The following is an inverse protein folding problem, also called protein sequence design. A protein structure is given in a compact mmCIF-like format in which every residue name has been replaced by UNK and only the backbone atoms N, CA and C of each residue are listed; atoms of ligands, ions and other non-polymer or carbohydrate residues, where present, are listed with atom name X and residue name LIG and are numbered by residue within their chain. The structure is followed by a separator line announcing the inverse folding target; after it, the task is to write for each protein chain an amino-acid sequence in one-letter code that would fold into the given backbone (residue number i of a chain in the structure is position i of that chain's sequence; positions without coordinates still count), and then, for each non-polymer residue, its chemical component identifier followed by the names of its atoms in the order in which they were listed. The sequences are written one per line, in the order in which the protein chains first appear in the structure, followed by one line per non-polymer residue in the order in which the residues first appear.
data_IF_771238938060
#
_entry.id   IF_771238938060
#
_cell.length_a   1.000
_cell.length_b   1.000
_cell.length_c   1.000
_cell.angle_alpha   90.00
_cell.angle_beta   90.00
_cell.angle_gamma   90.00
#
_symmetry.space_group_name_H-M   'P 1'
#
loop_
_entity.id
_entity.type
_entity.pdbx_description
1 polymer ?
#
# COMPACT_ATOMS: atom_id res chain seq x y z
N UNK A 1 -2.25 16.53 -1.29
CA UNK A 1 -3.34 15.11 -1.61
C UNK A 1 -3.15 13.79 -0.56
N UNK A 2 -3.60 13.21 -0.07
CA UNK A 2 -3.13 12.28 0.57
C UNK A 2 -3.32 10.47 -0.42
N UNK A 3 -2.31 9.79 0.04
CA UNK A 3 -1.90 8.21 0.14
C UNK A 3 -3.59 7.73 0.97
N UNK A 4 -4.04 6.76 0.23
CA UNK A 4 -5.54 6.48 0.17
C UNK A 4 -5.52 5.69 1.78
N UNK A 5 -4.96 4.42 1.56
CA UNK A 5 -4.94 3.44 2.04
C UNK A 5 -4.25 4.32 3.76
N UNK A 6 -3.48 4.91 3.51
CA UNK A 6 -2.41 5.61 4.46
C UNK A 6 -3.34 6.41 5.46
N UNK A 7 -4.15 7.05 4.80
CA UNK A 7 -4.89 8.30 4.93
C UNK A 7 -6.42 7.52 6.28
N UNK A 8 -6.61 6.69 5.49
CA UNK A 8 -7.56 5.70 5.95
C UNK A 8 -6.99 5.22 7.25
N UNK A 9 -6.14 4.70 7.70
CA UNK A 9 -5.47 4.11 9.18
C UNK A 9 -5.07 5.34 9.50
N UNK A 10 -4.97 6.87 9.16
CA UNK A 10 -5.25 7.44 10.00
C UNK A 10 -6.06 8.01 10.67
N UNK A 11 -7.29 7.77 9.96
CA UNK A 11 -8.57 8.27 10.57
C UNK A 11 -8.89 6.97 11.29
N UNK A 12 -8.46 5.84 10.72
CA UNK A 12 -9.41 4.49 11.99
C UNK A 12 -8.73 4.58 13.12
N UNK A 13 -7.37 4.81 13.29
CA UNK A 13 -6.47 4.72 14.14
C UNK A 13 -5.69 5.84 15.25
N UNK A 14 -6.36 6.89 14.73
CA UNK A 14 -5.88 8.15 15.01
C UNK A 14 -4.65 8.83 14.45
N UNK A 15 -4.18 9.92 15.13
CA UNK A 15 -3.07 10.94 14.68
C UNK A 15 -0.97 9.71 15.50
N UNK A 16 -1.40 9.17 15.92
CA UNK A 16 -0.03 8.32 16.69
C UNK A 16 0.75 8.27 16.15
N UNK A 17 0.73 7.52 14.83
CA UNK A 17 1.41 7.64 13.32
C UNK A 17 0.92 8.58 12.71
N UNK A 18 2.03 9.19 11.75
CA UNK A 18 1.88 9.82 10.57
C UNK A 18 1.41 9.42 9.20
N UNK A 19 0.98 9.84 8.48
CA UNK A 19 0.95 9.12 7.37
C UNK A 19 1.66 8.68 6.70
N UNK A 20 3.20 9.16 6.58
CA UNK A 20 4.39 8.94 6.11
C UNK A 20 4.60 7.38 6.39
N UNK A 21 4.43 7.38 8.01
CA UNK A 21 4.77 6.49 8.94
C UNK A 21 3.62 4.95 8.49
N UNK A 22 2.92 5.34 8.36
CA UNK A 22 1.66 4.28 7.86
C UNK A 22 2.35 3.71 6.34
N UNK A 23 2.60 4.50 5.44
CA UNK A 23 2.97 4.66 3.79
C UNK A 23 3.78 3.45 4.35
N UNK A 24 4.93 3.81 4.90
CA UNK A 24 6.13 3.18 5.05
C UNK A 24 5.76 1.77 5.55
N UNK A 25 5.21 1.47 6.60
CA UNK A 25 5.04 0.14 7.60
C UNK A 25 3.97 -1.04 6.31
N UNK A 26 3.07 0.29 5.29
CA UNK A 26 3.11 -1.01 4.90
C UNK A 26 3.67 -1.25 3.34
N UNK A 27 4.58 -1.15 3.17
CA UNK A 27 5.61 -1.17 2.10
C UNK A 27 6.03 -0.47 1.61
N UNK A 28 5.45 0.95 1.47
CA UNK A 28 6.09 2.47 0.88
C UNK A 28 5.82 2.29 -0.53
N UNK A 29 6.94 2.49 -1.42
CA UNK A 29 7.45 2.91 -2.52
C UNK A 29 7.33 1.36 -3.26
N UNK A 30 7.04 1.25 -4.19
CA UNK A 30 7.14 0.11 -5.05
C UNK A 30 7.19 0.25 -6.97
N UNK A 31 7.02 -0.39 -7.29
CA UNK A 31 7.20 -0.33 -9.31
C UNK A 31 6.86 -1.35 -9.80
N UNK A 32 5.67 -1.54 -10.51
CA UNK A 32 5.23 -2.85 -11.08
C UNK A 32 4.79 -1.84 -12.58
N UNK A 33 5.02 -2.34 -13.81
CA UNK A 33 4.65 -1.89 -15.35
C UNK A 33 4.23 -2.91 -16.11
N UNK A 34 3.25 -3.18 -16.75
CA UNK A 34 2.56 -3.90 -17.76
C UNK A 34 1.74 -2.94 -18.68
N UNK A 35 1.88 -3.29 -19.93
CA UNK A 35 1.08 -3.34 -21.12
C UNK A 35 0.47 -4.42 -21.72
N UNK A 36 -1.06 -3.38 -21.50
CA UNK A 36 -1.89 -5.39 -21.82
C UNK A 36 -2.67 -4.87 -23.27
N UNK A 37 -2.65 -5.68 -24.29
CA UNK A 37 -2.81 -5.51 -25.51
C UNK A 37 -3.97 -6.70 -25.89
N UNK A 38 -5.03 -6.16 -26.03
CA UNK A 38 -6.66 -7.08 -26.28
C UNK A 38 -7.02 -6.43 -27.73
N UNK A 39 -7.69 -7.35 -28.32
CA UNK A 39 -8.01 -7.78 -30.02
C UNK A 39 -8.87 -6.35 -29.62
N UNK A 40 -8.87 -5.51 -30.40
CA UNK A 40 -10.16 -4.54 -31.08
C UNK A 40 -10.04 -3.36 -29.57
N UNK A 41 -9.09 -3.51 -28.21
CA UNK A 41 -8.71 -2.59 -27.34
C UNK A 41 -7.35 -1.33 -27.86
N UNK A 42 -7.40 -0.19 -27.61
CA UNK A 42 -5.72 0.34 -27.36
C UNK A 42 -5.34 -0.44 -26.37
N UNK A 43 -4.02 -0.48 -26.42
CA UNK A 43 -3.03 -1.04 -25.34
C UNK A 43 -3.33 -0.13 -23.84
N UNK A 44 -3.52 -0.94 -23.22
CA UNK A 44 -3.35 -0.77 -21.54
C UNK A 44 -2.76 -0.19 -20.85
N UNK A 45 -2.07 0.67 -21.02
CA UNK A 45 -0.46 1.05 -19.69
C UNK A 45 -1.23 0.91 -18.33
N UNK A 46 -0.75 0.04 -17.38
CA UNK A 46 -0.59 0.12 -16.16
C UNK A 46 0.74 0.41 -15.69
N UNK A 47 0.79 0.85 -14.32
CA UNK A 47 1.70 1.38 -13.57
C UNK A 47 1.55 1.48 -12.18
N UNK A 48 2.04 0.90 -11.50
CA UNK A 48 1.79 0.95 -9.73
C UNK A 48 2.79 1.14 -9.33
N UNK A 49 2.82 2.33 -8.60
CA UNK A 49 4.17 2.81 -7.98
C UNK A 49 4.35 2.87 -6.44
N UNK A 50 3.55 1.78 -5.65
CA UNK A 50 3.67 1.72 -3.99
C UNK A 50 3.59 -0.22 -3.91
N UNK A 51 4.14 -0.58 -3.18
CA UNK A 51 4.29 -2.03 -2.54
C UNK A 51 2.82 -2.20 -3.77
N UNK A 52 2.59 -3.62 -4.39
CA UNK A 52 2.20 -4.28 -4.57
C UNK A 52 2.58 -6.13 -4.73
N UNK A 53 1.67 -7.25 -4.87
CA UNK A 53 0.49 -7.34 -5.12
C UNK A 53 -0.14 -7.28 -3.86
N UNK A 54 0.55 -7.17 -2.48
CA UNK A 54 -0.35 -7.65 -1.51
C UNK A 54 -0.89 -6.68 -1.13
N UNK A 55 -2.16 -6.35 -0.14
CA UNK A 55 -2.66 -5.24 0.40
C UNK A 55 -2.28 -4.32 1.70
N UNK A 56 -2.07 -3.06 1.21
CA UNK A 56 -1.11 -2.32 2.40
C UNK A 56 -1.94 -2.20 4.28
N UNK A 57 -3.16 -2.67 4.23
CA UNK A 57 -3.72 -2.48 5.43
C UNK A 57 -3.18 -3.43 6.32
N UNK A 58 -3.25 -4.86 6.20
CA UNK A 58 -3.26 -5.75 6.94
C UNK A 58 -1.67 -5.54 7.32
N UNK A 59 -0.52 -5.75 6.88
CA UNK A 59 0.49 -5.27 6.10
C UNK A 59 0.77 -3.89 7.52
N UNK A 60 0.46 -3.17 7.27
CA UNK A 60 0.86 -1.75 8.44
C UNK A 60 0.43 -2.33 9.41
N UNK A 61 -0.31 -2.87 10.00
CA UNK A 61 -1.30 -3.03 10.99
C UNK A 61 0.06 -3.92 11.91
N UNK A 62 -0.18 -5.35 11.38
CA UNK A 62 0.56 -6.20 11.54
C UNK A 62 2.30 -5.69 12.27
N UNK A 63 2.81 -4.33 11.23
CA UNK A 63 4.30 -4.16 11.28
C UNK A 63 3.50 -2.78 12.79
N UNK A 64 2.90 -2.34 12.40
CA UNK A 64 2.63 -1.56 13.53
C UNK A 64 2.48 -2.18 15.10
N UNK A 65 2.11 -3.45 14.99
CA UNK A 65 1.72 -4.19 16.18
C UNK A 65 0.67 -4.01 16.88
N UNK A 66 -0.32 -3.45 15.90
CA UNK A 66 -1.74 -3.29 15.76
C UNK A 66 -2.82 -4.84 15.72
N UNK A 67 -3.27 -5.03 17.21
CA UNK A 67 -4.21 -6.35 17.00
C UNK A 67 -5.25 -6.37 16.08
N UNK A 68 -5.31 -6.90 15.43
CA UNK A 68 -6.51 -7.17 14.26
C UNK A 68 -6.59 -8.92 14.03
N UNK A 69 -7.99 -8.56 13.33
CA UNK A 69 -8.26 -10.07 13.09
C UNK A 69 -8.65 -9.57 11.21
N UNK A 70 -8.42 -10.66 10.79
CA UNK A 70 -8.90 -11.01 9.27
C UNK A 70 -9.92 -11.50 9.38
N UNK A 71 -11.11 -11.62 8.46
CA UNK A 71 -12.37 -12.73 9.04
C UNK A 71 -12.67 -12.41 7.24
N UNK A 72 -12.88 -13.76 6.71
CA UNK A 72 -13.57 -14.05 5.33
C UNK A 72 -15.18 -14.75 5.62
N UNK A 73 -15.86 -14.73 4.45
CA UNK A 73 -17.14 -15.40 4.32
C UNK A 73 -17.80 -15.42 2.97
N UNK A 74 -18.02 -16.47 2.43
CA UNK A 74 -18.72 -16.63 1.49
C UNK A 74 -20.51 -15.75 1.38
N UNK A 75 -21.30 -15.13 2.46
CA UNK A 75 -22.20 -15.36 3.30
C UNK A 75 -22.51 -13.81 3.04
N UNK A 76 -22.98 -12.78 2.64
CA UNK A 76 -23.42 -11.67 2.78
C UNK A 76 -24.44 -11.27 4.44
N UNK A 77 -25.49 -12.23 4.86
CA UNK A 77 -26.10 -12.01 5.80
C UNK A 77 -25.04 -12.35 6.84
N UNK A 78 -23.72 -13.11 6.75
CA UNK A 78 -23.02 -13.82 7.91
C UNK A 78 -21.86 -12.42 7.79
N UNK A 79 -21.67 -11.94 6.82
CA UNK A 79 -20.47 -10.73 6.54
C UNK A 79 -21.21 -9.54 7.61
N UNK A 80 -22.81 -9.29 7.27
CA UNK A 80 -23.60 -8.52 7.92
C UNK A 80 -23.50 -8.13 9.56
N UNK A 81 -23.94 -9.08 9.73
CA UNK A 81 -23.76 -10.14 11.27
C UNK A 81 -22.54 -9.50 11.81
N UNK A 82 -21.22 -10.39 11.41
CA UNK A 82 -19.82 -10.36 11.83
C UNK A 82 -19.79 -8.29 11.67
N UNK A 83 -19.90 -7.19 10.38
CA UNK A 83 -19.69 -6.07 10.77
C UNK A 83 -20.58 -5.54 12.02
N UNK A 84 -21.80 -5.79 12.09
CA UNK A 84 -22.71 -5.69 13.41
C UNK A 84 -21.96 -6.03 14.58
N UNK A 85 -21.80 -6.93 14.70
CA UNK A 85 -20.93 -7.09 15.81
C UNK A 85 -19.47 -6.79 15.97
N UNK A 86 -18.95 -6.23 15.12
CA UNK A 86 -17.70 -5.56 15.55
C UNK A 86 -17.26 -4.08 16.03
N UNK A 87 -18.82 -3.46 15.51
CA UNK A 87 -19.20 -1.95 15.23
C UNK A 87 -19.66 -2.38 16.72
N UNK A 88 -20.55 -3.11 17.40
CA UNK A 88 -21.24 -3.14 18.34
C UNK A 88 -20.48 -3.41 19.56
N UNK A 89 -19.37 -3.82 19.63
CA UNK A 89 -18.30 -4.04 20.61
C UNK A 89 -17.28 -2.67 20.69
N UNK A 90 -17.70 -1.79 19.69
CA UNK A 90 -16.86 -0.33 19.64
C UNK A 90 -15.18 -0.90 19.10
N UNK A 91 -15.47 -2.16 18.25
CA UNK A 91 -13.72 -2.12 17.09
C UNK A 91 -13.88 -1.34 16.18
N UNK A 92 -12.63 -0.94 15.70
CA UNK A 92 -12.64 -0.47 14.29
C UNK A 92 -12.21 -1.34 12.99
N UNK A 93 -13.41 -0.96 11.86
CA UNK A 93 -13.69 -1.84 10.55
C UNK A 93 -13.25 -1.27 9.42
N UNK A 94 -12.64 -2.34 8.66
CA UNK A 94 -12.34 -1.69 7.57
C UNK A 94 -12.39 -2.99 6.59
N UNK A 95 -13.14 -2.99 5.76
CA UNK A 95 -13.86 -3.87 4.76
C UNK A 95 -13.42 -3.65 3.13
N UNK A 96 -13.00 -4.64 2.69
CA UNK A 96 -12.74 -4.68 1.08
C UNK A 96 -13.30 -4.52 0.16
N UNK A 97 -14.05 -3.81 -0.49
CA UNK A 97 -15.17 -3.71 -1.49
C UNK A 97 -15.12 -3.80 -2.39
N UNK A 98 -15.85 -3.52 -3.73
CA UNK A 98 -15.89 -3.38 -5.39
C UNK A 98 -16.11 -1.78 -5.43
N UNK A 99 -14.95 -0.82 -5.89
CA UNK A 99 -14.45 0.05 -6.42
C UNK A 99 -15.95 0.70 -7.10
N UNK A 100 -16.18 -0.29 -8.18
CA UNK A 100 -17.09 0.51 -9.17
C UNK A 100 -18.70 0.60 -8.53
N UNK A 101 -18.54 0.25 -7.30
CA UNK A 101 -19.69 0.10 -6.34
C UNK A 101 -19.78 1.10 -5.67
N UNK A 102 -18.87 2.02 -5.66
CA UNK A 102 -18.58 3.71 -4.75
C UNK A 102 -19.19 4.41 -5.62
N UNK A 103 -20.09 5.57 -5.57
CA UNK A 103 -20.77 5.90 -6.25
C UNK A 103 -19.44 7.83 -6.22
N UNK A 104 -18.75 7.61 -4.95
CA UNK A 104 -17.87 8.82 -5.18
C UNK A 104 -16.56 8.28 -6.06
N UNK A 105 -16.31 7.42 -6.37
CA UNK A 105 -15.30 6.71 -6.83
C UNK A 105 -14.74 7.40 -8.68
N UNK A 106 -13.80 7.26 -9.11
CA UNK A 106 -14.06 8.06 -10.78
C UNK A 106 -14.03 6.19 -10.97
N UNK A 107 -14.18 6.50 -12.12
CA UNK A 107 -14.46 5.20 -12.73
C UNK A 107 -12.89 4.90 -13.06
N UNK A 108 -12.73 3.02 -13.25
CA UNK A 108 -11.29 2.97 -13.54
C UNK A 108 -11.61 1.52 -14.46
N UNK A 109 -10.07 1.28 -15.30
CA UNK A 109 -10.53 0.92 -16.51
C UNK A 109 -10.69 -1.24 -15.59
N UNK A 110 -10.25 -1.63 -14.54
CA UNK A 110 -10.01 -2.87 -14.17
C UNK A 110 -10.90 -3.01 -12.85
N UNK A 111 -11.24 -4.03 -12.82
CA UNK A 111 -11.75 -4.77 -11.75
C UNK A 111 -11.26 -4.67 -10.69
N UNK A 112 -11.19 -3.81 -9.13
CA UNK A 112 -10.03 -3.23 -8.39
C UNK A 112 -11.12 -3.12 -7.19
N UNK A 113 -10.78 -4.00 -5.84
CA UNK A 113 -11.34 -4.31 -4.46
C UNK A 113 -10.33 -3.33 -4.15
N UNK A 114 -11.05 -2.62 -3.21
CA UNK A 114 -10.29 -1.24 -2.39
C UNK A 114 -10.65 -1.54 -0.88
N UNK A 115 -10.03 -0.90 0.02
CA UNK A 115 -10.20 -0.80 1.59
C UNK A 115 -11.03 0.37 1.93
N UNK A 116 -11.93 -0.02 2.38
CA UNK A 116 -12.93 1.44 3.27
C UNK A 116 -12.87 1.06 4.68
N UNK A 117 -12.82 2.20 5.38
CA UNK A 117 -13.10 2.34 6.77
C UNK A 117 -15.32 2.35 6.90
N UNK A 118 -14.74 1.94 8.00
CA UNK A 118 -16.79 1.73 8.36
C UNK A 118 -17.08 2.18 9.85
N UNK A 119 -17.02 3.64 9.68
CA UNK A 119 -17.05 4.44 10.80
C UNK A 119 -18.36 3.94 11.49
N UNK A 120 -19.54 3.35 11.36
CA UNK A 120 -20.54 3.12 12.02
C UNK A 120 -21.86 2.69 11.27
N UNK A 121 -22.98 2.13 11.73
CA UNK A 121 -24.02 1.72 11.08
C UNK A 121 -25.14 2.28 12.10
N UNK A 122 -26.10 3.06 11.05
CA UNK A 122 -26.93 4.15 11.66
C UNK A 122 -28.48 3.25 11.29
N UNK A 123 -29.03 2.77 11.75
CA UNK A 123 -30.12 2.00 10.98
C UNK A 123 -30.05 1.35 9.75
N UNK A 124 -30.06 1.80 8.31
CA UNK A 124 -29.96 1.50 7.51
C UNK A 124 -28.98 1.99 6.41
N UNK A 125 -27.77 2.92 7.01
CA UNK A 125 -26.72 3.82 6.51
C UNK A 125 -25.08 3.46 7.38
N UNK A 126 -24.44 2.74 6.10
CA UNK A 126 -23.22 2.65 6.68
C UNK A 126 -22.80 4.08 6.45
N UNK A 127 -22.09 4.59 7.64
CA UNK A 127 -20.52 6.04 7.39
C UNK A 127 -19.81 4.75 7.16
N UNK A 128 -19.10 5.59 6.17
CA UNK A 128 -17.18 5.78 5.90
C UNK A 128 -17.12 6.97 5.72
N UNK A 129 -15.69 6.92 5.69
CA UNK A 129 -14.66 7.68 5.67
C UNK A 129 -14.41 8.98 4.51
N UNK A 130 -15.11 8.69 3.32
CA UNK A 130 -15.20 9.32 2.07
C UNK A 130 -16.66 9.54 1.82
N UNK A 131 -17.49 8.85 2.04
CA UNK A 131 -19.54 8.93 2.17
C UNK A 131 -19.69 8.00 2.74
N UNK A 132 -21.11 8.24 2.31
CA UNK A 132 -21.99 6.96 3.43
C UNK A 132 -23.07 6.45 2.23
N UNK A 133 -23.33 4.85 2.93
CA UNK A 133 -24.02 4.57 1.38
C UNK A 133 -25.41 3.71 2.37
N UNK A 134 -26.33 3.81 2.16
CA UNK A 134 -27.47 2.70 1.90
C UNK A 134 -26.97 1.44 2.53
N UNK A 135 -26.87 0.44 3.47
CA UNK A 135 -26.47 -1.00 3.91
C UNK A 135 -26.52 -1.76 2.90
N UNK A 136 -27.64 -1.65 1.46
CA UNK A 136 -27.82 -2.47 0.47
C UNK A 136 -26.87 -2.46 -0.53
N UNK A 137 -26.70 -1.14 -0.65
CA UNK A 137 -25.49 -0.69 -1.68
C UNK A 137 -24.50 -1.24 -1.11
N UNK A 138 -24.08 -0.63 0.36
CA UNK A 138 -22.59 -1.54 0.34
C UNK A 138 -22.42 -3.10 0.55
N UNK A 139 -23.54 -3.55 1.06
CA UNK A 139 -23.38 -5.05 1.20
C UNK A 139 -23.27 -5.68 -0.56
N UNK A 140 -24.12 -4.79 -1.33
CA UNK A 140 -23.74 -5.32 -2.66
C UNK A 140 -22.44 -4.82 -3.35
N UNK A 141 -21.51 -3.63 -3.08
CA UNK A 141 -20.34 -3.63 -3.29
C UNK A 141 -19.85 -4.44 -2.70
N UNK A 142 -19.24 -4.99 -1.13
CA UNK A 142 -18.74 -6.02 -0.44
C UNK A 142 -19.52 -8.02 -0.94
N UNK A 143 -20.22 -7.45 -1.91
CA UNK A 143 -20.68 -9.03 -2.25
C UNK A 143 -19.55 -9.24 -3.79
N UNK A 144 -19.93 -8.01 -4.53
CA UNK A 144 -19.04 -7.84 -5.84
C UNK A 144 -17.72 -7.94 -5.95
N UNK A 145 -17.26 -7.58 -4.62
CA UNK A 145 -15.63 -8.13 -4.46
C UNK A 145 -15.55 -9.62 -4.46
N UNK A 146 -15.94 -10.79 -5.01
CA UNK A 146 -16.12 -12.04 -5.04
C UNK A 146 -14.63 -12.45 -4.44
N UNK A 147 -13.70 -12.45 -5.24
CA UNK A 147 -12.78 -12.74 -4.52
C UNK A 147 -12.15 -12.75 -3.42
N UNK A 148 -12.46 -11.53 -2.25
CA UNK A 148 -12.09 -11.04 -1.65
C UNK A 148 -13.01 -12.15 -0.28
N UNK A 149 -14.09 -12.70 -0.45
CA UNK A 149 -15.55 -13.11 0.23
C UNK A 149 -15.57 -12.39 1.58
N UNK A 150 -16.42 -11.47 1.21
CA UNK A 150 -16.75 -10.41 2.05
C UNK A 150 -15.13 -10.48 3.39
N UNK A 151 -14.35 -10.07 3.14
CA UNK A 151 -12.95 -9.56 3.76
C UNK A 151 -13.51 -8.59 4.59
N UNK A 152 -13.15 -8.59 6.05
CA UNK A 152 -13.36 -7.35 7.05
C UNK A 152 -11.88 -7.99 7.77
N UNK A 153 -11.33 -7.00 7.91
CA UNK A 153 -10.47 -6.72 8.91
C UNK A 153 -10.97 -5.80 10.32
N UNK A 154 -10.89 -6.26 11.61
CA UNK A 154 -11.59 -5.52 12.69
C UNK A 154 -10.22 -5.67 13.55
N UNK A 155 -10.23 -4.50 13.94
CA UNK A 155 -9.16 -3.87 14.57
C UNK A 155 -9.54 -3.64 16.37
N UNK A 156 -8.63 -4.42 16.93
CA UNK A 156 -9.29 -4.50 18.30
C UNK A 156 -8.60 -3.56 19.38
N UNK A 157 -6.92 -3.40 18.81
CA UNK A 157 -5.72 -2.73 19.65
C UNK A 157 -5.73 -1.37 18.87
N UNK A 158 -5.37 -0.63 20.01
CA UNK A 158 -5.39 0.87 19.99
C UNK A 158 -3.45 1.40 18.66
N UNK A 159 -3.27 0.33 18.86
CA UNK A 159 -1.43 0.32 18.97
C UNK A 159 -0.51 0.16 20.00
N UNK A 160 0.26 0.09 20.42
CA UNK A 160 1.41 0.20 21.88
C UNK A 160 2.59 -0.98 21.05
N UNK A 161 2.47 -1.39 20.64
CA UNK A 161 3.30 -2.30 19.77
C UNK A 161 5.31 -1.42 19.47
N UNK A 162 6.59 -1.13 19.51
CA UNK A 162 6.85 -0.42 19.01
C UNK A 162 7.05 -0.76 17.26
N UNK A 163 6.57 0.12 16.09
CA UNK A 163 6.60 -0.65 14.96
C UNK A 163 7.78 -0.96 14.33
N UNK A 164 7.77 -2.24 13.65
CA UNK A 164 8.40 -2.65 12.72
C UNK A 164 9.34 -1.96 11.67
N UNK A 165 9.92 -1.04 11.66
CA UNK A 165 10.74 0.38 10.74
C UNK A 165 11.62 -0.85 9.89
N UNK A 166 12.44 -1.40 10.77
CA UNK A 166 13.20 -1.89 9.65
C UNK A 166 13.60 -3.04 8.99
N UNK A 167 12.08 -3.70 9.53
CA UNK A 167 11.83 -4.76 8.56
C UNK A 167 11.32 -4.06 7.15
N UNK A 168 10.28 -3.36 7.65
CA UNK A 168 9.76 -2.64 6.27
C UNK A 168 11.05 -1.78 5.29
N UNK A 169 11.48 -1.11 5.74
CA UNK A 169 12.66 -0.26 4.63
C UNK A 169 13.39 -1.42 4.18
N UNK A 170 13.82 -2.62 5.14
CA UNK A 170 14.51 -3.63 4.62
C UNK A 170 13.50 -4.65 3.36
N UNK A 171 12.65 -4.94 3.74
CA UNK A 171 11.19 -5.34 2.60
C UNK A 171 11.26 -4.62 1.25
N UNK A 172 10.92 -3.13 1.63
CA UNK A 172 10.77 -2.45 0.57
C UNK A 172 11.84 -2.37 -0.49
N UNK A 173 13.73 -1.81 0.02
CA UNK A 173 14.58 -2.51 -0.48
C UNK A 173 14.74 -3.67 -1.65
N UNK A 174 14.33 -5.28 -0.83
CA UNK A 174 14.45 -5.77 -1.40
C UNK A 174 13.44 -5.84 -2.22
N UNK A 175 12.41 -5.48 -2.44
CA UNK A 175 10.87 -5.61 -3.54
C UNK A 175 11.40 -4.42 -4.21
N UNK A 176 12.23 -3.56 -4.44
CA UNK A 176 12.88 -3.07 -5.51
C UNK A 176 13.99 -3.46 -6.44
N UNK A 177 14.72 -4.60 -5.48
CA UNK A 177 15.87 -4.50 -6.11
C UNK A 177 15.96 -6.19 -6.40
N UNK A 178 15.48 -6.71 -5.80
CA UNK A 178 15.06 -8.42 -5.90
C UNK A 178 13.94 -8.95 -6.85
N UNK A 179 13.46 -10.34 -6.78
CA UNK A 179 12.20 -10.57 -7.39
C UNK A 179 10.97 -10.58 -6.39
N UNK A 180 10.00 -10.34 -6.77
CA UNK A 180 8.83 -9.67 -5.97
C UNK A 180 7.88 -11.08 -5.95
N UNK A 181 7.61 -11.76 -6.87
CA UNK A 181 6.76 -13.00 -7.03
C UNK A 181 7.42 -14.27 -6.64
N UNK A 182 8.95 -14.40 -7.52
CA UNK A 182 9.94 -15.34 -7.32
C UNK A 182 9.36 -16.20 -8.69
N UNK A 183 8.92 -15.25 -9.93
CA UNK A 183 8.87 -16.13 -11.33
C UNK A 183 9.16 -15.39 -12.34
N UNK A 184 8.62 -15.36 -13.71
CA UNK A 184 9.15 -14.71 -14.47
C UNK A 184 8.54 -13.19 -14.78
N UNK A 185 7.55 -13.45 -13.90
CA UNK A 185 6.97 -11.90 -14.01
C UNK A 185 7.53 -10.74 -13.16
N UNK A 186 8.54 -11.07 -12.61
CA UNK A 186 9.56 -10.16 -11.95
C UNK A 186 10.39 -9.24 -12.81
N UNK A 187 10.37 -9.41 -13.52
CA UNK A 187 11.03 -8.68 -14.94
C UNK A 187 10.07 -7.11 -15.26
N UNK A 188 8.81 -7.30 -14.46
CA UNK A 188 7.69 -6.13 -14.34
C UNK A 188 7.78 -5.19 -13.14
N UNK A 189 8.49 -5.66 -12.24
CA UNK A 189 8.20 -4.97 -10.77
C UNK A 189 10.10 -4.14 -10.58
N UNK A 190 9.72 -3.49 -9.66
CA UNK A 190 11.20 -2.66 -8.84
C UNK A 190 11.83 -2.27 -9.93
N UNK A 191 13.73 -2.02 -9.68
CA UNK A 191 14.46 -1.45 -10.92
C UNK A 191 14.27 -2.42 -11.93
N UNK A 192 14.07 -3.41 -12.50
CA UNK A 192 13.76 -4.23 -13.80
C UNK A 192 12.68 -3.92 -14.52
N UNK A 193 11.76 -3.59 -13.36
CA UNK A 193 10.87 -3.33 -14.49
C UNK A 193 11.16 -1.85 -14.72
N UNK A 194 11.46 -0.72 -14.17
CA UNK A 194 11.88 0.61 -14.46
C UNK A 194 12.90 0.68 -15.56
N UNK A 195 13.47 -0.39 -15.58
CA UNK A 195 14.57 -0.71 -16.70
C UNK A 195 13.72 -1.28 -18.40
N UNK A 196 12.95 -1.99 -17.55
CA UNK A 196 12.24 -2.30 -19.11
C UNK A 196 10.92 -1.28 -19.45
N UNK A 197 10.34 -0.26 -18.52
CA UNK A 197 9.99 0.68 -19.14
C UNK A 197 10.70 1.73 -19.72
N UNK A 198 11.79 1.99 -19.85
CA UNK A 198 13.38 2.70 -20.42
C UNK A 198 13.01 2.54 -21.63
N UNK A 199 13.59 0.65 -21.18
CA UNK A 199 13.74 0.51 -22.73
C UNK A 199 12.91 0.17 -23.79
N UNK A 200 11.27 0.23 -23.45
CA UNK A 200 10.29 0.42 -24.08
C UNK A 200 9.74 1.53 -24.62
N UNK A 201 10.03 3.18 -24.00
CA UNK A 201 10.30 3.90 -24.40
C UNK A 201 11.12 4.50 -25.45
N UNK A 202 12.28 4.00 -25.22
CA UNK A 202 13.59 4.09 -26.44
C UNK A 202 13.42 3.17 -27.23
N UNK A 203 12.81 2.03 -27.22
CA UNK A 203 12.58 1.59 -28.61
C UNK A 203 11.44 2.53 -29.87
N UNK A 204 12.40 2.53 -30.99
CA UNK A 204 11.39 2.90 -32.05
C UNK A 204 11.31 1.92 -33.19
N UNK A 205 11.86 0.96 -32.88
CA UNK A 205 12.16 -0.39 -33.94
C UNK A 205 11.42 -1.22 -33.56
N UNK A 206 11.01 -1.84 -32.50
CA UNK A 206 10.38 -2.97 -32.58
C UNK A 206 9.03 -2.89 -31.93
N UNK A 207 7.89 -3.92 -32.34
CA UNK A 207 6.59 -3.64 -31.74
C UNK A 207 6.21 -3.39 -30.40
N UNK A 208 7.83 -3.61 -29.25
CA UNK A 208 8.06 -3.14 -28.08
C UNK A 208 7.83 -1.79 -27.91
N UNK A 209 8.18 -1.21 -28.21
CA UNK A 209 8.03 0.00 -28.44
C UNK A 209 7.35 1.32 -28.00
N UNK A 210 6.88 1.72 -27.54
CA UNK A 210 6.30 3.22 -26.87
C UNK A 210 5.47 3.70 -28.46
N UNK A 211 6.35 4.13 -29.42
CA UNK A 211 6.22 4.83 -30.25
C UNK A 211 5.09 3.73 -31.37
N UNK A 212 5.33 2.40 -31.46
CA UNK A 212 4.85 1.52 -32.31
C UNK A 212 3.49 1.32 -31.41
N UNK A 213 3.44 0.85 -29.99
CA UNK A 213 2.06 0.43 -29.64
C UNK A 213 0.85 1.29 -29.72
N UNK A 214 1.49 2.41 -29.24
CA UNK A 214 0.40 3.58 -28.68
C UNK A 214 0.30 4.38 -30.38
N UNK A 215 -0.97 4.09 -31.04
CA UNK A 215 -0.79 5.06 -31.91
C UNK A 215 -1.00 6.62 -31.60
N UNK A 216 -1.96 6.72 -30.51
CA UNK A 216 -1.87 8.03 -30.06
C UNK A 216 -1.00 8.39 -28.72
N UNK A 217 0.17 8.98 -28.47
CA UNK A 217 1.37 9.28 -27.46
C UNK A 217 0.36 10.48 -26.71
N UNK A 218 -0.67 11.20 -26.48
CA UNK A 218 -0.99 12.19 -25.97
C UNK A 218 -2.20 11.22 -24.68
N UNK A 219 -2.86 9.90 -25.56
CA UNK A 219 -3.58 9.14 -24.66
C UNK A 219 -2.42 7.88 -23.29
N UNK A 220 -1.68 7.84 -23.85
CA UNK A 220 -0.11 6.94 -23.39
C UNK A 220 0.17 7.59 -22.37
N UNK A 221 0.44 9.28 -22.68
CA UNK A 221 1.45 10.09 -21.28
C UNK A 221 0.48 10.44 -20.58
N UNK A 222 -1.09 10.50 -20.93
CA UNK A 222 -2.10 10.90 -19.62
C UNK A 222 -2.03 10.08 -18.96
N UNK A 223 -2.45 8.71 -19.71
CA UNK A 223 -2.14 7.51 -18.95
C UNK A 223 -0.94 7.02 -17.90
N UNK A 224 0.34 7.41 -18.01
CA UNK A 224 1.23 7.61 -17.57
C UNK A 224 1.41 8.49 -16.62
N UNK A 225 0.91 10.12 -16.89
CA UNK A 225 0.26 11.02 -15.53
C UNK A 225 -0.51 10.12 -14.43
N UNK A 226 -1.70 9.08 -14.97
CA UNK A 226 -2.58 8.93 -14.22
C UNK A 226 -2.16 7.57 -13.24
N UNK A 227 -1.16 6.92 -13.97
CA UNK A 227 -0.93 6.02 -12.86
C UNK A 227 0.38 6.76 -12.09
N UNK A 228 1.17 7.80 -11.91
CA UNK A 228 1.71 8.37 -11.34
C UNK A 228 1.54 9.44 -10.48
N UNK A 229 0.47 9.85 -10.12
CA UNK A 229 0.05 11.15 -9.52
C UNK A 229 -1.09 10.65 -8.74
N UNK A 230 -2.21 9.38 -9.19
CA UNK A 230 -3.31 9.31 -9.30
C UNK A 230 -4.03 7.63 -8.59
N UNK A 231 -3.07 6.59 -9.06
CA UNK A 231 -4.24 5.61 -9.23
C UNK A 231 -2.98 4.91 -8.63
N UNK A 232 -3.85 4.10 -7.48
CA UNK A 232 -2.64 3.13 -6.22
C UNK A 232 -1.47 4.22 -5.79
N UNK A 233 -1.67 5.91 -5.99
CA UNK A 233 -0.49 6.68 -5.14
C UNK A 233 -1.25 7.92 -5.01
N UNK A 234 -0.19 8.63 -3.98
CA UNK A 234 -0.01 10.19 -4.11
C UNK A 234 0.66 10.68 -5.21
N UNK A 235 0.57 12.18 -5.34
CA UNK A 235 0.80 12.95 -6.16
C UNK A 235 2.47 12.25 -6.37
N UNK A 236 3.23 12.37 -7.55
CA UNK A 236 4.72 11.87 -7.98
C UNK A 236 5.09 10.72 -7.21
N UNK A 237 4.16 9.75 -7.85
CA UNK A 237 4.59 8.57 -7.24
C UNK A 237 4.51 7.73 -5.39
N UNK A 238 3.90 8.97 -5.02
CA UNK A 238 4.55 8.64 -3.13
C UNK A 238 5.68 8.77 -2.77
N UNK A 239 6.57 9.19 -4.05
CA UNK A 239 8.13 9.66 -3.86
C UNK A 239 7.96 10.18 -2.69
N UNK A 240 7.61 12.01 -2.19
CA UNK A 240 7.83 12.66 -1.05
C UNK A 240 7.19 11.89 0.10
N UNK A 241 6.07 11.00 -0.13
CA UNK A 241 5.36 10.60 0.95
C UNK A 241 6.26 9.51 1.89
N UNK A 242 7.19 8.77 1.13
CA UNK A 242 7.95 7.97 1.45
C UNK A 242 9.29 8.66 1.67
N UNK A 243 9.91 9.75 1.03
CA UNK A 243 10.98 10.57 1.65
C UNK A 243 10.97 10.95 3.08
N UNK A 244 9.44 11.67 3.74
CA UNK A 244 8.96 11.99 4.89
C UNK A 244 9.01 10.63 5.87
N UNK A 245 8.57 9.54 5.45
CA UNK A 245 8.67 8.20 6.12
C UNK A 245 10.21 8.12 6.44
N UNK A 246 11.28 8.28 5.80
CA UNK A 246 12.79 7.95 5.51
C UNK A 246 13.75 9.26 6.50
N UNK A 247 12.66 10.16 6.51
CA UNK A 247 13.33 10.88 7.14
C UNK A 247 12.83 11.04 8.87
N UNK A 248 11.31 10.65 8.82
CA UNK A 248 11.28 10.37 10.26
C UNK A 248 11.95 9.43 11.11
N UNK A 249 12.43 8.41 10.46
CA UNK A 249 13.10 7.18 10.73
C UNK A 249 14.67 7.53 11.29
N UNK A 250 15.18 8.30 10.05
CA UNK A 250 16.38 8.52 10.26
C UNK A 250 16.91 9.34 10.68
N UNK A 251 15.72 10.63 11.15
CA UNK A 251 15.81 11.85 12.55
C UNK A 251 15.59 11.31 14.22
N UNK A 252 15.44 9.80 13.92
CA UNK A 252 15.72 9.35 15.44
C UNK A 252 17.13 8.57 15.59
N UNK A 253 17.58 8.43 14.54
CA UNK A 253 19.17 7.76 14.40
C UNK A 253 19.94 9.23 14.48
N UNK A 254 20.22 9.83 15.63
CA UNK A 254 21.21 11.00 16.23
C UNK A 254 22.88 10.09 15.98
N UNK A 255 23.57 10.17 14.61
CA UNK A 255 24.74 9.48 14.79
C UNK A 255 25.28 10.23 15.76
N UNK A 256 26.18 10.25 16.26
CA UNK A 256 27.30 11.31 17.27
C UNK A 256 27.62 11.67 16.07
N UNK A 257 28.11 13.30 16.56
CA UNK A 257 28.77 14.01 15.27
C UNK A 257 29.51 13.37 14.76
N UNK A 258 30.11 13.20 13.67
CA UNK A 258 31.38 13.08 12.91
C UNK A 258 31.85 14.36 12.68
N UNK A 259 32.21 15.06 13.24
CA UNK A 259 32.51 16.61 13.16
C UNK A 259 34.14 15.83 13.56
N UNK A 260 34.56 15.14 13.92
CA UNK A 260 36.29 14.84 14.56
C UNK A 260 36.84 13.62 14.68
N UNK A 261 36.32 12.88 13.22
CA UNK A 261 37.65 11.91 12.91
C UNK A 261 38.12 12.19 10.97
N UNK A 262 38.53 12.47 10.80
CA UNK A 262 38.99 12.25 9.71
C UNK A 262 40.24 11.07 9.16
N UNK A 263 39.69 10.35 7.99
CA UNK A 263 40.07 9.36 7.55
C UNK A 263 39.94 7.75 8.34
N UNK A 264 39.03 7.00 8.25
CA UNK A 264 38.87 5.81 7.79
C UNK A 264 37.35 5.12 7.26
N UNK A 265 36.97 4.57 6.53
CA UNK A 265 35.83 4.15 6.28
C UNK A 265 35.89 2.55 6.44
N UNK A 266 35.15 2.16 8.06
CA UNK A 266 35.58 0.40 7.93
C UNK A 266 35.24 0.70 9.51
N UNK A 267 33.76 0.67 9.49
CA UNK A 267 32.95 0.07 10.96
C UNK A 267 31.72 1.03 10.97
N UNK A 268 30.76 0.75 10.39
CA UNK A 268 29.31 0.61 10.37
C UNK A 268 28.64 -0.61 10.84
N UNK A 269 29.13 -1.68 11.92
CA UNK A 269 28.35 -2.96 11.80
C UNK A 269 28.94 -3.09 13.86
N UNK A 270 27.96 -2.57 14.60
CA UNK A 270 27.76 -2.46 15.91
C UNK A 270 27.06 -1.52 16.55
N UNK A 271 26.42 -1.81 16.29
CA UNK A 271 24.57 -1.07 16.87
C UNK A 271 23.61 -2.27 17.57
N UNK A 272 23.95 -3.54 17.88
CA UNK A 272 23.26 -4.19 18.82
C UNK A 272 23.97 -5.24 19.05
N UNK A 273 24.77 -5.09 20.71
CA UNK A 273 25.37 -5.77 21.12
C UNK A 273 24.96 -5.60 22.84
N UNK A 274 23.82 -6.10 23.32
CA UNK A 274 23.78 -6.02 24.80
C UNK A 274 24.99 -6.34 25.53
N UNK A 275 25.55 -5.02 26.82
CA UNK A 275 26.24 -5.67 27.42
C UNK A 275 25.51 -6.50 28.40
N UNK A 276 25.77 -7.65 28.47
CA UNK A 276 25.69 -8.51 29.39
C UNK A 276 26.95 -8.61 30.39
N UNK A 277 26.51 -8.14 31.55
CA UNK A 277 27.24 -7.90 32.85
C UNK A 277 27.95 -9.53 33.16
N UNK A 278 29.28 -9.70 33.10
CA UNK A 278 29.39 -11.04 34.00
C UNK A 278 30.11 -10.43 35.33
N UNK A 279 29.35 -11.70 36.33
CA UNK A 279 30.40 -10.81 37.54
C UNK A 279 31.76 -11.48 37.66
N UNK A 280 32.11 -10.83 38.55
CA UNK A 280 33.79 -10.95 38.69
C UNK A 280 33.20 -12.66 39.81
N UNK A 281 34.41 -13.56 39.76
CA UNK A 281 34.47 -14.61 40.88
C UNK A 281 36.07 -15.11 40.72
N UNK A 282 37.12 -14.33 41.39
CA UNK A 282 38.12 -15.32 42.52
C UNK A 282 39.35 -16.06 41.56
#
# INVERSE_FOLDING_TARGET
MTHYEAALLRRVLGEELSEAMWFGLGGGIGFMYFVFEYSGEPPHLSIIAQAHPEPMVARALDRAGVQHEIRHTGSAKVAERNLRAALGAGHRVVCRVDRHRLPWRPDFPFPEPIDVDVLGLDGDRVRLGDGDLPLEAFLDAWSAAKKERHQLIEITGTGGGRPDVAGAVKETAARLTGPVLGNNFDVNFGLSGMRKLADQLGDTSTKQGWTRRFTDAEVALGRLAACLDVEYTAPAASRPLFAEFLAEVGGGCRCPDLSGVGGNLGGCGECGAGRGVLPAHR
#
